data_IF_830851669829
#
_entry.id   IF_830851669829
#
_cell.length_a   1.000
_cell.length_b   1.000
_cell.length_c   1.000
_cell.angle_alpha   90.00
_cell.angle_beta   90.00
_cell.angle_gamma   90.00
#
_symmetry.space_group_name_H-M   'P 1'
#
loop_
_entity.id
_entity.type
_entity.pdbx_description
1 polymer ?
#
# COMPACT_ATOMS: atom_id res chain seq x y z
N UNK A 1 30.83 -2.28 2.32
CA UNK A 1 31.31 -3.73 2.44
C UNK A 1 30.91 -4.09 0.90
N UNK A 2 31.08 -4.51 -0.21
CA UNK A 2 30.56 -4.67 -1.17
C UNK A 2 29.77 -6.11 -1.63
N UNK A 3 28.83 -6.57 -1.15
CA UNK A 3 28.12 -8.20 -1.59
C UNK A 3 28.16 -8.29 -3.20
N UNK A 4 28.74 -9.26 -3.53
CA UNK A 4 28.64 -9.33 -5.11
C UNK A 4 27.63 -10.72 -5.45
N UNK A 5 26.51 -10.92 -5.67
CA UNK A 5 25.76 -12.34 -6.05
C UNK A 5 25.84 -12.18 -7.61
N UNK A 6 26.09 -13.40 -8.25
CA UNK A 6 25.73 -13.92 -9.07
C UNK A 6 25.18 -14.58 -10.00
N UNK A 7 24.14 -14.28 -10.88
CA UNK A 7 23.13 -15.31 -11.54
C UNK A 7 23.74 -15.73 -12.92
N UNK A 8 23.63 -16.82 -12.71
CA UNK A 8 23.75 -17.64 -13.99
C UNK A 8 22.65 -18.12 -14.63
N UNK A 9 22.60 -17.79 -16.24
CA UNK A 9 21.06 -18.79 -16.95
C UNK A 9 21.18 -19.47 -18.18
N UNK A 10 21.43 -20.60 -17.94
CA UNK A 10 21.65 -21.70 -19.06
C UNK A 10 20.63 -22.34 -19.89
N UNK A 11 20.69 -21.54 -20.72
CA UNK A 11 19.69 -21.89 -21.88
C UNK A 11 20.34 -23.13 -22.80
N UNK A 12 19.82 -24.44 -22.87
CA UNK A 12 20.58 -25.85 -23.17
C UNK A 12 20.04 -25.86 -24.61
N UNK A 13 21.16 -25.13 -25.45
CA UNK A 13 20.79 -25.51 -26.59
C UNK A 13 22.23 -26.10 -27.52
N UNK A 14 22.87 -26.84 -28.34
CA UNK A 14 23.75 -27.31 -28.91
C UNK A 14 24.58 -26.36 -29.70
N UNK A 15 25.42 -25.57 -29.77
CA UNK A 15 25.89 -24.75 -30.55
C UNK A 15 26.62 -23.15 -30.00
N UNK A 16 27.70 -23.08 -29.29
CA UNK A 16 28.28 -22.34 -28.84
C UNK A 16 27.49 -20.91 -27.94
N UNK A 17 27.50 -21.73 -26.61
CA UNK A 17 26.89 -20.67 -25.85
C UNK A 17 27.72 -19.09 -25.50
N UNK A 18 27.57 -17.85 -25.58
CA UNK A 18 27.89 -16.97 -25.16
C UNK A 18 27.56 -16.96 -23.90
N UNK A 19 28.05 -17.08 -22.31
CA UNK A 19 27.86 -16.92 -21.57
C UNK A 19 27.89 -15.42 -21.02
N UNK A 20 26.81 -14.83 -20.92
CA UNK A 20 26.31 -13.34 -20.47
C UNK A 20 26.46 -13.30 -19.12
N UNK A 21 27.39 -13.09 -18.12
CA UNK A 21 27.67 -12.76 -16.82
C UNK A 21 26.95 -11.52 -16.66
N UNK A 22 25.89 -11.61 -15.95
CA UNK A 22 25.33 -10.42 -15.10
C UNK A 22 26.01 -10.21 -13.99
N UNK A 23 26.70 -9.32 -13.48
CA UNK A 23 27.11 -9.09 -12.18
C UNK A 23 26.39 -8.05 -11.73
N UNK A 24 25.58 -8.24 -10.74
CA UNK A 24 24.72 -7.18 -9.38
C UNK A 24 26.05 -6.35 -8.88
N UNK A 25 26.22 -5.31 -8.63
CA UNK A 25 27.01 -5.02 -7.16
C UNK A 25 26.44 -4.22 -6.44
N UNK A 26 26.10 -4.54 -5.32
CA UNK A 26 25.39 -3.31 -4.25
C UNK A 26 26.60 -2.93 -3.58
N UNK A 27 26.42 -1.54 -3.53
CA UNK A 27 27.10 -0.53 -3.37
C UNK A 27 26.62 0.69 -2.46
N UNK A 28 26.51 0.65 -1.13
CA UNK A 28 25.85 1.57 -0.28
C UNK A 28 26.77 3.05 0.11
N UNK A 29 28.58 2.73 -0.64
CA UNK A 29 28.99 4.26 -0.42
C UNK A 29 28.55 5.50 -0.86
N UNK A 30 28.07 5.59 -1.79
CA UNK A 30 26.79 6.70 -2.23
C UNK A 30 26.11 7.01 -1.31
N UNK A 31 25.42 6.42 -0.27
CA UNK A 31 24.36 6.53 0.93
C UNK A 31 23.14 5.70 0.05
N UNK A 32 22.14 5.82 0.98
CA UNK A 32 21.27 4.83 0.79
C UNK A 32 20.05 5.52 -0.04
N UNK A 33 19.14 4.93 -0.59
CA UNK A 33 17.96 4.98 -1.13
C UNK A 33 16.89 5.22 -0.24
N UNK A 34 16.13 5.68 -1.04
CA UNK A 34 14.47 5.47 0.07
C UNK A 34 14.44 4.27 0.81
N UNK A 35 13.41 4.45 2.03
CA UNK A 35 13.39 3.43 2.93
C UNK A 35 12.31 2.88 2.32
N UNK A 36 12.36 1.18 2.83
CA UNK A 36 11.22 0.45 2.14
C UNK A 36 10.15 0.71 3.24
N UNK A 37 8.88 0.78 3.03
CA UNK A 37 7.65 1.11 3.79
C UNK A 37 6.96 -0.13 3.94
N UNK A 38 7.15 -0.99 3.32
CA UNK A 38 6.31 -2.75 3.56
C UNK A 38 5.32 -2.56 1.86
N UNK A 39 5.03 -4.09 2.16
CA UNK A 39 4.37 -4.44 1.12
C UNK A 39 2.82 -5.51 1.75
N UNK A 40 1.92 -5.08 1.26
CA UNK A 40 0.30 -5.13 1.65
C UNK A 40 -0.68 -5.73 0.95
N UNK A 41 -1.91 -5.78 1.85
CA UNK A 41 -2.64 -6.56 0.61
C UNK A 41 -4.20 -5.56 1.35
N UNK A 42 -4.93 -5.53 0.19
CA UNK A 42 -6.25 -4.63 0.40
C UNK A 42 -7.40 -5.71 1.14
N UNK A 43 -8.44 -5.54 2.00
CA UNK A 43 -9.47 -6.24 2.39
C UNK A 43 -10.76 -5.17 2.25
N UNK A 44 -11.78 -4.72 1.51
CA UNK A 44 -12.56 -4.24 1.05
C UNK A 44 -12.60 -4.36 -0.09
N UNK A 45 -13.07 -2.72 -0.75
CA UNK A 45 -13.75 -2.04 -1.87
C UNK A 45 -14.50 -3.20 -2.46
N UNK A 46 -15.65 -3.49 -1.45
CA UNK A 46 -16.44 -4.64 -1.64
C UNK A 46 -16.65 -5.42 -1.38
N UNK A 47 -16.78 -6.07 0.04
CA UNK A 47 -17.32 -7.62 0.24
C UNK A 47 -16.33 -8.16 0.13
N UNK A 48 -14.83 -8.24 -0.38
CA UNK A 48 -13.60 -9.14 -1.02
C UNK A 48 -13.34 -10.23 -0.10
N UNK A 49 -13.49 -9.37 1.53
CA UNK A 49 -13.45 -11.20 2.58
C UNK A 49 -14.71 -11.47 3.14
N UNK A 50 -16.00 -11.51 2.54
CA UNK A 50 -17.16 -11.94 3.00
C UNK A 50 -17.40 -13.55 3.48
N UNK A 51 -16.90 -13.86 2.61
CA UNK A 51 -16.89 -15.99 2.65
C UNK A 51 -15.78 -16.47 3.31
N UNK A 52 -14.77 -15.12 3.51
CA UNK A 52 -13.61 -16.21 4.88
C UNK A 52 -13.94 -16.54 6.05
N UNK A 53 -14.69 -15.46 6.85
CA UNK A 53 -15.52 -16.02 7.74
C UNK A 53 -16.13 -16.96 8.18
N UNK A 54 -16.51 -17.98 7.41
CA UNK A 54 -17.69 -18.79 7.49
C UNK A 54 -16.92 -20.22 7.21
N UNK A 55 -15.81 -19.88 6.67
CA UNK A 55 -15.00 -21.32 6.82
C UNK A 55 -14.45 -22.05 8.16
N UNK A 56 -13.94 -23.45 8.34
CA UNK A 56 -14.02 -23.93 9.76
C UNK A 56 -12.85 -23.27 10.15
N UNK A 57 -12.70 -23.74 11.48
CA UNK A 57 -11.72 -23.00 12.07
C UNK A 57 -10.30 -23.10 11.38
N UNK A 58 -9.94 -24.57 11.13
CA UNK A 58 -8.78 -25.01 10.93
C UNK A 58 -8.14 -24.75 9.79
N UNK A 59 -9.33 -24.46 8.62
CA UNK A 59 -9.05 -23.85 7.08
C UNK A 59 -8.95 -22.12 6.98
N UNK A 60 -9.77 -21.89 8.04
CA UNK A 60 -9.75 -20.20 8.35
C UNK A 60 -8.56 -19.29 8.98
N UNK A 61 -8.01 -20.27 9.95
CA UNK A 61 -6.24 -20.13 10.41
C UNK A 61 -5.21 -20.56 9.60
N UNK A 62 -5.42 -21.46 8.84
CA UNK A 62 -4.52 -21.67 7.83
C UNK A 62 -4.55 -20.97 6.88
N UNK A 63 -5.23 -20.23 6.22
CA UNK A 63 -5.80 -19.18 5.37
C UNK A 63 -4.65 -18.19 6.13
N UNK A 64 -4.95 -17.46 7.21
CA UNK A 64 -4.97 -16.74 7.87
C UNK A 64 -3.24 -16.83 7.85
N UNK A 65 -2.23 -17.93 8.72
CA UNK A 65 -1.01 -18.02 8.49
C UNK A 65 -0.57 -17.83 7.23
N UNK A 66 -1.32 -18.10 5.77
CA UNK A 66 -0.40 -18.30 4.94
C UNK A 66 -0.54 -16.09 3.95
N UNK A 67 -1.09 -15.67 4.81
CA UNK A 67 -0.93 -14.33 4.26
C UNK A 67 -0.63 -13.39 5.69
N UNK A 68 -0.71 -13.65 6.71
CA UNK A 68 0.31 -12.63 7.81
C UNK A 68 1.07 -13.70 8.72
N UNK A 69 1.34 -14.84 8.79
CA UNK A 69 2.61 -16.15 9.41
C UNK A 69 3.68 -15.11 9.42
N UNK A 70 5.34 -14.56 10.15
CA UNK A 70 5.68 -13.85 9.38
C UNK A 70 6.89 -15.37 9.22
N UNK A 71 7.73 -15.66 8.55
CA UNK A 71 8.60 -16.62 7.73
C UNK A 71 7.91 -17.69 6.86
N UNK A 72 6.47 -17.38 6.46
CA UNK A 72 6.11 -18.37 6.24
C UNK A 72 5.20 -17.93 4.64
N UNK A 73 4.40 -17.46 4.36
CA UNK A 73 3.63 -17.18 2.99
C UNK A 73 4.18 -16.18 2.74
N UNK A 74 3.12 -15.32 2.12
CA UNK A 74 3.04 -14.18 1.87
C UNK A 74 3.57 -12.80 2.67
N UNK A 75 3.63 -13.28 4.38
CA UNK A 75 3.45 -12.63 5.19
C UNK A 75 3.84 -10.80 5.15
N UNK A 76 2.41 -10.93 5.04
CA UNK A 76 2.10 -9.26 4.43
C UNK A 76 2.29 -8.39 5.98
N UNK A 77 2.90 -7.22 5.43
CA UNK A 77 3.30 -6.23 6.45
C UNK A 77 2.21 -5.19 6.61
N UNK A 78 1.57 -5.02 6.02
CA UNK A 78 0.54 -3.73 5.59
C UNK A 78 -1.16 -4.66 5.39
N UNK A 79 -2.04 -4.23 5.84
CA UNK A 79 -3.14 -5.06 5.79
C UNK A 79 -3.90 -3.55 5.59
N UNK A 80 -4.76 -3.42 4.66
CA UNK A 80 -5.73 -1.90 4.29
C UNK A 80 -6.87 -2.60 4.40
N UNK A 81 -7.51 -1.78 4.81
CA UNK A 81 -9.40 -2.29 5.22
C UNK A 81 -10.19 -1.43 5.33
N UNK A 82 -11.35 -1.15 4.16
CA UNK A 82 -12.51 -0.09 4.04
C UNK A 82 -13.48 -0.08 5.50
N UNK A 83 -13.06 0.93 5.30
CA UNK A 83 -14.38 1.93 6.59
C UNK A 83 -15.71 1.53 5.56
N UNK A 84 -16.96 0.76 5.94
CA UNK A 84 -18.15 0.20 5.64
C UNK A 84 -18.90 1.52 5.80
N UNK A 85 -19.03 1.58 4.27
CA UNK A 85 -19.78 3.17 4.16
C UNK A 85 -22.01 2.92 3.73
N UNK A 86 -21.96 1.44 4.65
CA UNK A 86 -23.40 1.00 3.84
C UNK A 86 -24.25 0.88 2.48
N UNK A 87 -22.72 1.51 1.78
CA UNK A 87 -23.27 1.58 0.24
C UNK A 87 -22.31 0.12 -0.72
N UNK A 88 -22.64 -0.19 -2.17
CA UNK A 88 -22.02 -0.89 -2.88
C UNK A 88 -20.51 0.18 -3.45
N UNK A 89 -19.58 -0.77 -3.09
CA UNK A 89 -18.28 0.16 -2.90
C UNK A 89 -16.94 -0.66 -4.26
N UNK A 90 -17.32 -1.77 -4.99
CA UNK A 90 -16.69 -1.89 -6.17
C UNK A 90 -16.64 -1.23 -7.08
N UNK A 91 -17.05 -0.12 -7.46
CA UNK A 91 -17.28 0.99 -7.87
C UNK A 91 -17.18 2.42 -7.77
N UNK A 92 -16.49 3.75 -8.29
CA UNK A 92 -16.91 4.64 -7.72
C UNK A 92 -18.42 5.17 -7.36
N UNK A 93 -18.31 5.63 -5.95
CA UNK A 93 -19.60 5.27 -5.54
C UNK A 93 -20.17 6.86 -5.64
N UNK A 94 -21.34 6.84 -6.17
CA UNK A 94 -21.78 8.48 -6.47
C UNK A 94 -22.37 8.76 -5.21
N UNK A 95 -22.17 8.66 -4.13
CA UNK A 95 -22.38 8.89 -2.79
C UNK A 95 -21.36 10.11 -2.30
N UNK A 96 -21.80 11.47 -2.61
CA UNK A 96 -21.15 12.20 -1.86
C UNK A 96 -20.98 12.34 -0.31
N UNK A 97 -20.02 11.59 -0.19
CA UNK A 97 -19.76 11.73 1.90
C UNK A 97 -19.29 13.06 2.63
N UNK A 98 -19.09 14.08 1.64
CA UNK A 98 -18.46 15.32 1.94
C UNK A 98 -19.56 16.54 1.91
N UNK A 99 -20.79 15.96 1.99
CA UNK A 99 -22.12 17.40 2.07
C UNK A 99 -21.47 17.76 3.48
N UNK A 100 -21.12 17.37 4.64
CA UNK A 100 -20.38 18.03 6.02
C UNK A 100 -19.13 17.57 6.14
N UNK A 101 -17.58 18.04 6.07
CA UNK A 101 -16.75 17.34 6.16
C UNK A 101 -16.43 17.29 7.97
N UNK A 102 -17.22 18.22 8.59
CA UNK A 102 -16.66 17.66 10.06
C UNK A 102 -17.72 16.38 10.64
N UNK A 103 -18.82 15.93 9.96
CA UNK A 103 -19.48 14.50 9.84
C UNK A 103 -18.93 13.18 9.75
N UNK A 104 -18.26 13.87 8.49
CA UNK A 104 -17.31 12.73 7.94
C UNK A 104 -16.07 12.33 8.34
N UNK A 105 -15.40 13.65 9.32
CA UNK A 105 -14.29 12.83 9.63
C UNK A 105 -14.79 12.87 11.60
N UNK A 106 -15.63 13.33 12.04
CA UNK A 106 -16.00 12.60 13.28
C UNK A 106 -16.94 11.11 13.42
N UNK A 107 -17.17 10.45 12.03
CA UNK A 107 -17.56 9.06 11.91
C UNK A 107 -16.53 8.20 11.65
N UNK A 108 -15.08 9.13 10.49
CA UNK A 108 -13.79 8.01 10.48
C UNK A 108 -13.46 7.88 12.38
N UNK A 109 -13.19 9.20 13.03
CA UNK A 109 -12.53 8.96 14.54
C UNK A 109 -13.24 8.05 14.99
N UNK A 110 -14.16 8.10 15.48
CA UNK A 110 -15.00 6.96 15.87
C UNK A 110 -15.03 6.24 15.70
N UNK A 111 -14.58 5.30 13.98
CA UNK A 111 -14.34 3.91 13.84
C UNK A 111 -13.17 3.71 14.19
N UNK A 112 -11.82 4.81 14.01
CA UNK A 112 -10.34 4.54 14.83
C UNK A 112 -10.60 4.05 16.70
N UNK A 113 -11.39 5.30 17.36
CA UNK A 113 -11.43 4.98 18.65
C UNK A 113 -12.23 3.27 19.34
N UNK A 114 -13.21 2.73 18.17
CA UNK A 114 -13.54 1.87 18.01
C UNK A 114 -12.49 0.60 17.94
N UNK A 115 -11.98 0.88 17.19
CA UNK A 115 -10.65 -0.25 16.83
C UNK A 115 -9.93 -0.17 18.06
N UNK A 116 -9.28 0.97 18.27
CA UNK A 116 -8.72 0.97 19.72
C UNK A 116 -9.46 0.46 21.09
N UNK A 117 -10.38 1.10 21.52
CA UNK A 117 -11.27 1.12 22.73
C UNK A 117 -12.31 -0.81 22.69
N UNK A 118 -12.58 -1.15 21.43
CA UNK A 118 -13.04 -2.43 21.54
C UNK A 118 -12.39 -3.51 20.89
N UNK A 119 -11.32 -3.45 19.92
CA UNK A 119 -10.60 -4.68 19.65
C UNK A 119 -9.26 -4.38 19.72
N UNK A 120 -8.43 -3.49 20.59
CA UNK A 120 -7.38 -3.03 20.90
C UNK A 120 -6.21 -3.05 19.62
N UNK A 121 -6.98 -2.27 18.74
CA UNK A 121 -6.18 -2.17 17.63
C UNK A 121 -5.62 -0.69 17.12
N UNK A 122 -4.63 -0.27 17.11
CA UNK A 122 -3.71 0.68 16.41
C UNK A 122 -4.23 0.90 15.39
N UNK A 123 -4.43 2.28 14.65
CA UNK A 123 -5.19 2.53 13.45
C UNK A 123 -3.28 3.00 13.30
N UNK A 124 -2.57 2.84 11.98
CA UNK A 124 -1.63 3.79 11.77
C UNK A 124 -1.42 4.30 10.71
N UNK A 125 -2.31 4.55 9.58
CA UNK A 125 -2.81 5.26 8.86
C UNK A 125 -4.28 5.54 8.29
N UNK A 126 -4.29 6.34 7.70
CA UNK A 126 -5.79 7.09 7.20
C UNK A 126 -5.72 8.45 6.28
N UNK A 127 -6.88 8.35 5.34
CA UNK A 127 -7.32 9.01 4.43
C UNK A 127 -7.79 10.43 4.65
N UNK A 128 -7.56 11.09 6.06
CA UNK A 128 -9.09 12.28 6.22
C UNK A 128 -7.94 13.68 6.79
N UNK A 129 -8.97 14.12 7.74
CA UNK A 129 -8.34 15.69 8.18
C UNK A 129 -7.77 15.54 9.47
N UNK A 130 -6.53 16.06 9.44
CA UNK A 130 -5.61 15.98 10.62
C UNK A 130 -6.07 16.69 12.11
N UNK A 131 -7.19 17.93 12.00
CA UNK A 131 -7.24 18.87 13.32
C UNK A 131 -8.24 18.07 14.21
N UNK A 132 -8.87 17.17 13.37
CA UNK A 132 -10.08 16.38 14.12
C UNK A 132 -9.57 14.67 14.69
N UNK A 133 -8.82 14.36 13.89
CA UNK A 133 -7.58 13.10 14.55
C UNK A 133 -6.68 13.95 15.95
N UNK A 134 -6.28 14.82 15.91
CA UNK A 134 -5.58 15.41 16.89
C UNK A 134 -6.31 16.16 18.30
N UNK A 135 -7.59 16.58 18.23
CA UNK A 135 -9.08 16.54 19.13
C UNK A 135 -8.67 15.74 20.17
N UNK A 136 -9.05 14.43 19.29
CA UNK A 136 -9.22 12.96 20.11
C UNK A 136 -7.92 11.96 20.61
N UNK A 137 -6.09 13.23 19.87
CA UNK A 137 -5.67 12.28 20.89
C UNK A 137 -4.89 11.51 19.81
N UNK A 138 -5.23 11.62 18.47
CA UNK A 138 -4.81 10.36 17.42
C UNK A 138 -3.68 11.42 16.71
N UNK A 139 -2.79 11.71 17.46
CA UNK A 139 -1.76 12.46 16.57
C UNK A 139 -0.70 11.58 16.32
N UNK A 140 -0.71 10.56 16.28
CA UNK A 140 0.41 9.37 15.56
C UNK A 140 -0.07 9.19 14.53
N UNK A 141 -1.45 8.61 14.76
CA UNK A 141 -1.78 8.12 12.95
C UNK A 141 -1.70 8.77 11.69
N UNK A 142 -0.62 8.66 10.69
CA UNK A 142 -0.29 9.42 9.70
C UNK A 142 -1.43 9.12 8.67
N UNK A 143 -1.70 10.27 7.68
CA UNK A 143 -2.25 10.66 6.61
C UNK A 143 -1.56 10.27 5.27
N UNK A 144 -1.86 9.20 4.65
CA UNK A 144 -1.88 8.68 3.32
C UNK A 144 -3.01 9.67 2.79
N UNK A 145 -2.85 10.22 1.18
CA UNK A 145 -3.55 11.16 0.40
C UNK A 145 -3.57 11.10 -0.78
N UNK A 146 -4.00 11.16 -1.88
CA UNK A 146 -5.53 11.30 -1.81
C UNK A 146 -6.04 9.52 -2.01
N UNK A 147 -5.24 9.01 -2.08
CA UNK A 147 -6.09 7.46 -2.37
C UNK A 147 -6.21 7.17 -4.12
N UNK A 148 -5.87 8.36 -4.63
CA UNK A 148 -6.30 8.67 -6.40
C UNK A 148 -5.27 8.68 -6.96
N UNK A 149 -5.40 9.68 -7.98
CA UNK A 149 -3.98 9.50 -8.99
C UNK A 149 -3.37 10.95 -8.58
N UNK A 150 -1.71 11.26 -8.91
CA UNK A 150 -1.10 12.00 -8.40
C UNK A 150 -1.43 13.70 -8.35
N UNK A 151 -2.85 14.00 -8.84
CA UNK A 151 -3.10 14.90 -8.98
C UNK A 151 -2.74 15.72 -7.57
N UNK A 152 -2.86 15.37 -5.98
CA UNK A 152 -2.65 16.22 -4.87
C UNK A 152 -1.39 16.68 -4.68
N UNK A 153 0.24 16.47 -5.40
CA UNK A 153 1.14 16.50 -5.67
C UNK A 153 0.99 18.16 -6.03
N UNK A 154 0.16 18.31 -6.56
CA UNK A 154 0.19 20.03 -7.31
C UNK A 154 -0.27 21.06 -6.40
N UNK A 155 -1.36 20.44 -5.55
CA UNK A 155 -1.68 20.92 -4.13
C UNK A 155 -0.70 21.04 -3.27
N UNK A 156 -0.27 19.95 -3.03
CA UNK A 156 0.86 20.18 -1.74
C UNK A 156 1.88 20.92 -2.39
N UNK A 157 2.38 21.07 -3.55
CA UNK A 157 3.41 22.12 -4.18
C UNK A 157 2.77 23.34 -3.23
N UNK A 158 1.20 23.87 -3.93
CA UNK A 158 0.74 25.20 -3.12
C UNK A 158 0.39 25.45 -2.01
N UNK A 159 0.45 24.60 -0.82
CA UNK A 159 -0.32 24.33 0.37
C UNK A 159 0.52 24.08 1.03
N UNK A 160 1.75 24.63 2.06
CA UNK A 160 2.86 24.20 2.41
C UNK A 160 1.79 23.43 3.72
N UNK A 161 0.69 24.35 4.42
CA UNK A 161 -0.08 23.42 5.50
C UNK A 161 -0.50 21.66 5.27
N UNK A 162 -0.92 21.58 3.60
CA UNK A 162 -1.52 20.59 3.23
C UNK A 162 -0.11 19.57 3.09
N UNK A 163 0.70 19.95 2.33
CA UNK A 163 1.84 19.30 2.66
C UNK A 163 2.64 18.69 3.73
N UNK A 164 2.07 19.72 4.54
CA UNK A 164 2.93 19.14 6.68
C UNK A 164 2.16 18.42 6.78
N UNK A 165 0.72 17.53 6.60
CA UNK A 165 -0.28 16.84 7.40
C UNK A 165 -0.16 15.90 6.55
N UNK A 166 -0.06 15.76 5.58
CA UNK A 166 0.25 14.05 4.69
C UNK A 166 1.72 14.01 4.50
N UNK A 167 1.38 12.40 5.60
CA UNK A 167 2.40 11.72 5.38
C UNK A 167 3.10 11.17 4.04
N UNK A 168 2.24 10.45 3.50
CA UNK A 168 2.54 9.89 1.87
C UNK A 168 2.06 9.99 1.06
N UNK A 169 2.04 10.37 -0.33
CA UNK A 169 1.39 9.95 -1.32
C UNK A 169 0.87 8.90 -1.95
N UNK A 170 -0.51 8.34 -1.73
CA UNK A 170 -1.20 7.17 -2.08
C UNK A 170 -1.22 7.32 -3.28
N UNK A 171 -1.53 6.35 -4.42
CA UNK A 171 -1.75 6.34 -5.47
C UNK A 171 -2.10 5.01 -6.05
N UNK A 172 -3.37 4.83 -7.11
CA UNK A 172 -4.16 4.02 -7.68
C UNK A 172 -3.56 3.48 -8.61
N UNK A 173 -3.03 2.45 -9.14
CA UNK A 173 -2.79 1.87 -10.62
C UNK A 173 -1.76 2.87 -11.90
N UNK A 174 -0.81 3.09 -10.84
CA UNK A 174 0.69 3.89 -11.28
C UNK A 174 1.17 3.17 -12.43
N UNK A 175 0.95 2.41 -12.89
CA UNK A 175 1.42 1.72 -13.79
C UNK A 175 3.45 1.97 -14.02
N UNK A 176 4.00 2.13 -12.52
CA UNK A 176 4.99 2.13 -12.09
C UNK A 176 6.05 3.51 -12.35
N UNK A 177 4.87 4.28 -12.65
CA UNK A 177 5.92 5.76 -12.95
C UNK A 177 4.66 6.85 -11.50
N UNK A 178 5.59 7.89 -11.26
CA UNK A 178 5.24 8.68 -10.52
C UNK A 178 5.07 10.12 -11.17
N UNK A 179 4.13 10.89 -10.86
CA UNK A 179 4.55 12.55 -11.49
C UNK A 179 5.76 12.99 -11.00
N UNK A 180 6.22 14.19 -12.06
CA UNK A 180 7.40 14.62 -11.80
C UNK A 180 7.40 15.46 -10.26
N UNK A 181 5.90 16.65 -10.03
CA UNK A 181 5.66 16.79 -8.93
C UNK A 181 5.82 16.24 -7.55
N UNK A 182 5.10 15.05 -7.61
CA UNK A 182 5.22 13.91 -6.25
C UNK A 182 6.47 13.63 -6.21
N UNK A 183 7.47 13.51 -7.27
CA UNK A 183 8.84 13.17 -6.65
C UNK A 183 9.83 14.29 -5.67
N UNK A 184 9.72 15.82 -6.22
CA UNK A 184 10.31 16.85 -6.14
C UNK A 184 9.24 17.39 -5.00
N UNK A 185 8.69 16.44 -4.30
CA UNK A 185 7.65 16.99 -2.58
C UNK A 185 8.38 16.32 -1.32
N UNK A 186 9.30 15.82 -1.83
CA UNK A 186 10.02 15.12 -0.62
C UNK A 186 9.43 13.72 0.36
N UNK A 187 8.49 13.27 0.06
CA UNK A 187 6.96 12.86 0.49
C UNK A 187 7.30 11.45 0.36
N UNK A 188 6.71 10.15 1.15
CA UNK A 188 6.88 8.77 0.01
C UNK A 188 5.80 8.69 -0.59
N UNK A 189 5.85 7.83 -1.64
CA UNK A 189 5.11 7.45 -3.05
C UNK A 189 4.89 6.51 -2.94
N UNK A 190 3.41 5.45 -2.47
CA UNK A 190 3.25 4.72 -2.36
C UNK A 190 2.11 4.39 -3.48
N UNK A 191 2.12 3.22 -3.96
CA UNK A 191 1.03 2.61 -5.33
C UNK A 191 0.29 1.61 -4.29
N UNK A 192 -0.50 2.68 -3.38
CA UNK A 192 -1.58 1.99 -2.71
C UNK A 192 -2.80 1.20 -2.73
N UNK A 193 -2.84 0.93 -4.26
CA UNK A 193 -4.00 0.43 -5.10
C UNK A 193 -3.18 -0.21 -5.96
N UNK A 194 -2.87 -1.91 -6.25
CA UNK A 194 -2.23 -2.13 -7.47
C UNK A 194 -2.53 -3.55 -7.60
N UNK A 195 -1.87 -4.35 -8.55
CA UNK A 195 -2.01 -5.80 -9.11
C UNK A 195 -3.65 -5.59 -9.82
N UNK A 196 -4.82 -6.15 -9.07
CA UNK A 196 -6.29 -5.81 -9.65
C UNK A 196 -6.24 -6.96 -11.12
N UNK A 197 -5.19 -7.99 -11.14
CA UNK A 197 -5.63 -9.37 -12.08
C UNK A 197 -6.17 -10.33 -11.45
N UNK A 198 -6.27 -11.78 -12.20
CA UNK A 198 -6.18 -13.22 -11.96
C UNK A 198 -5.08 -13.20 -11.13
N UNK A 199 -5.25 -14.54 -10.54
CA UNK A 199 -4.11 -15.08 -9.62
C UNK A 199 -3.66 -16.28 -10.43
N UNK A 200 -3.38 -15.62 -11.82
CA UNK A 200 -2.92 -16.74 -12.34
C UNK A 200 -1.34 -16.34 -12.41
N UNK A 201 -0.15 -17.46 -13.50
CA UNK A 201 0.78 -17.35 -13.36
C UNK A 201 1.36 -15.96 -14.11
N UNK A 202 0.56 -15.35 -15.05
CA UNK A 202 0.58 -13.93 -15.51
C UNK A 202 0.00 -12.70 -14.45
N UNK A 203 -0.82 -13.29 -13.53
CA UNK A 203 -0.87 -12.25 -12.86
C UNK A 203 -0.02 -12.41 -11.55
N UNK A 204 1.04 -13.41 -11.23
CA UNK A 204 2.34 -13.46 -10.27
C UNK A 204 3.52 -12.77 -11.11
N UNK A 205 3.68 -12.86 -12.04
CA UNK A 205 4.76 -12.37 -12.90
C UNK A 205 4.49 -10.62 -13.35
N UNK A 206 3.12 -10.22 -13.29
CA UNK A 206 2.57 -8.98 -13.00
C UNK A 206 3.00 -8.59 -12.07
N UNK A 207 2.41 -8.56 -10.36
CA UNK A 207 3.03 -8.63 -9.03
C UNK A 207 4.66 -7.98 -9.15
N UNK A 208 5.01 -9.75 -9.27
CA UNK A 208 7.13 -9.67 -9.29
C UNK A 208 7.58 -8.19 -9.76
N UNK A 209 6.85 -8.19 -11.29
CA UNK A 209 7.09 -6.34 -11.75
C UNK A 209 7.10 -5.40 -11.20
N UNK A 210 5.91 -5.62 -10.84
CA UNK A 210 5.32 -4.10 -10.23
C UNK A 210 5.95 -3.74 -8.96
N UNK A 211 6.03 -4.72 -8.05
CA UNK A 211 6.69 -4.46 -6.87
C UNK A 211 8.57 -4.03 -7.00
N UNK A 212 9.00 -4.83 -7.80
CA UNK A 212 10.18 -4.72 -8.10
C UNK A 212 10.66 -3.25 -8.66
N UNK A 213 9.76 -2.47 -9.16
CA UNK A 213 9.87 -1.48 -10.26
C UNK A 213 9.03 -0.11 -9.68
N UNK A 214 8.66 -0.25 -8.50
CA UNK A 214 7.46 1.37 -8.15
C UNK A 214 8.80 1.99 -7.26
N UNK A 215 8.56 2.80 -7.94
CA UNK A 215 9.67 3.90 -7.76
C UNK A 215 9.11 5.61 -7.75
#
# INVERSE_FOLDING_TARGET
MAKVISVAVVLTFFLLQWMSVQSIVFDDSSGYGQQFDGVGGLSGGGATSKLLVNYPEKYRSEILDFLFKPNFGASLQILKVEIGGDVQSTGEGTGNVYHNVSKAADYVVRWINGAKTKHDLIIDYIGTLRKVLDQWGFQHTQIIASDNKWGIAKDMAKDPELKNIVHAIGCHYPGTYSSHEAQHLGKRLWSSEDYCQKNSETGGACWARVSSRIA
#
